data_IF_424938682612
#
_entry.id   IF_424938682612
#
_cell.length_a   1.000
_cell.length_b   1.000
_cell.length_c   1.000
_cell.angle_alpha   90.00
_cell.angle_beta   90.00
_cell.angle_gamma   90.00
#
_symmetry.space_group_name_H-M   'P 1'
#
loop_
_entity.id
_entity.type
_entity.pdbx_description
1 polymer ?
#
# COMPACT_ATOMS: atom_id res chain seq x y z
N UNK A 1 30.29 -4.89 -17.44
CA UNK A 1 30.36 -3.17 -17.06
C UNK A 1 28.80 -2.59 -16.14
N UNK A 2 28.98 -1.81 -15.32
CA UNK A 2 27.88 -1.19 -14.89
C UNK A 2 26.74 -0.60 -15.80
N UNK A 3 25.28 -1.10 -15.90
CA UNK A 3 24.84 -0.35 -16.66
C UNK A 3 24.21 1.33 -16.29
N UNK A 4 24.35 2.19 -16.96
CA UNK A 4 24.04 3.63 -16.35
C UNK A 4 22.40 3.87 -16.27
N UNK A 5 22.50 4.68 -15.42
CA UNK A 5 20.70 5.06 -14.61
C UNK A 5 20.97 6.70 -14.03
N UNK A 6 19.86 7.06 -15.03
CA UNK A 6 19.98 8.59 -14.91
C UNK A 6 19.08 8.82 -13.57
N UNK A 7 19.69 9.48 -12.58
CA UNK A 7 19.13 10.09 -11.37
C UNK A 7 18.16 10.70 -11.01
N UNK A 8 17.74 11.59 -12.28
CA UNK A 8 17.29 12.64 -12.84
C UNK A 8 15.33 12.05 -13.02
N UNK A 9 15.91 11.49 -14.21
CA UNK A 9 14.74 10.36 -14.56
C UNK A 9 13.89 9.49 -13.27
N UNK A 10 15.10 8.90 -12.66
CA UNK A 10 14.41 8.07 -10.99
C UNK A 10 13.12 9.03 -10.74
N UNK A 11 13.98 10.21 -10.51
CA UNK A 11 12.79 11.40 -10.05
C UNK A 11 11.74 12.01 -10.42
N UNK A 12 11.70 12.12 -11.75
CA UNK A 12 10.86 12.62 -12.31
C UNK A 12 10.01 11.76 -13.79
N UNK A 13 10.14 10.23 -13.99
CA UNK A 13 9.81 9.59 -14.80
C UNK A 13 9.08 8.01 -14.59
N UNK A 14 8.00 8.21 -13.64
CA UNK A 14 7.40 6.69 -13.02
C UNK A 14 7.71 5.94 -14.26
N UNK A 15 7.92 5.86 -15.64
CA UNK A 15 7.68 4.69 -16.26
C UNK A 15 9.22 4.36 -16.29
N UNK A 16 10.57 5.19 -16.35
CA UNK A 16 11.71 4.92 -16.12
C UNK A 16 11.97 4.55 -14.61
N UNK A 17 11.71 5.22 -13.73
CA UNK A 17 11.37 4.61 -12.35
C UNK A 17 11.34 3.39 -12.25
N UNK A 18 10.11 2.91 -12.32
CA UNK A 18 9.20 1.44 -12.55
C UNK A 18 10.81 0.76 -13.16
N UNK A 19 10.66 0.61 -14.80
CA UNK A 19 11.67 -0.06 -15.57
C UNK A 19 13.06 -0.77 -14.74
N UNK A 20 13.21 0.50 -14.27
CA UNK A 20 14.77 0.06 -13.61
C UNK A 20 14.91 -0.49 -12.33
N UNK A 21 13.46 -0.25 -11.24
CA UNK A 21 13.51 -1.21 -9.97
C UNK A 21 12.75 -2.82 -10.24
N UNK A 22 12.14 -2.71 -11.26
CA UNK A 22 11.94 -3.85 -12.13
C UNK A 22 12.90 -5.06 -12.24
N UNK A 23 13.84 -4.19 -13.29
CA UNK A 23 15.20 -4.86 -13.65
C UNK A 23 16.11 -5.26 -12.20
N UNK A 24 16.35 -4.14 -11.01
CA UNK A 24 16.85 -4.37 -10.28
C UNK A 24 16.30 -5.87 -9.36
N UNK A 25 15.03 -5.56 -9.00
CA UNK A 25 14.54 -6.79 -8.42
C UNK A 25 14.21 -7.91 -8.94
N UNK A 26 14.53 -8.02 -9.85
CA UNK A 26 13.77 -9.52 -11.54
C UNK A 26 12.56 -9.25 -11.50
N UNK A 27 11.49 -8.47 -10.91
CA UNK A 27 9.88 -8.29 -11.33
C UNK A 27 9.74 -8.34 -12.85
N UNK A 28 9.02 -9.16 -13.34
CA UNK A 28 8.87 -9.45 -14.57
C UNK A 28 7.11 -9.91 -15.03
N UNK A 29 6.99 -9.96 -16.15
CA UNK A 29 5.62 -9.91 -16.14
C UNK A 29 5.48 -11.84 -15.83
N UNK A 30 5.91 -12.60 -15.65
CA UNK A 30 5.95 -13.36 -14.72
C UNK A 30 5.03 -13.20 -13.24
N UNK A 31 6.06 -12.67 -12.72
CA UNK A 31 5.22 -11.76 -11.10
C UNK A 31 3.76 -11.03 -11.38
N UNK A 32 3.68 -10.17 -12.67
CA UNK A 32 2.15 -9.92 -12.78
C UNK A 32 1.14 -10.72 -13.00
N UNK A 33 1.31 -11.78 -14.04
CA UNK A 33 0.56 -12.88 -14.23
C UNK A 33 0.52 -13.88 -12.67
N UNK A 34 1.33 -14.23 -12.48
CA UNK A 34 1.46 -14.76 -10.49
C UNK A 34 0.18 -14.09 -9.36
N UNK A 35 0.31 -12.78 -9.48
CA UNK A 35 -0.49 -12.08 -8.65
C UNK A 35 -1.65 -11.64 -9.22
N UNK A 36 -2.46 -12.41 -10.44
CA UNK A 36 -3.55 -12.38 -10.64
C UNK A 36 -4.07 -13.64 -10.53
N UNK A 37 -3.22 -14.91 -10.59
CA UNK A 37 -3.59 -16.00 -10.41
C UNK A 37 -3.67 -16.10 -9.08
N UNK A 38 -3.05 -15.43 -8.11
CA UNK A 38 -2.99 -15.56 -6.76
C UNK A 38 -4.40 -14.45 -5.87
N UNK A 39 -4.80 -13.56 -6.57
CA UNK A 39 -5.90 -12.50 -6.48
C UNK A 39 -7.17 -12.93 -6.05
N UNK A 40 -7.61 -14.25 -6.44
CA UNK A 40 -8.72 -14.75 -5.92
C UNK A 40 -8.39 -15.59 -4.87
N UNK A 41 -7.27 -16.00 -4.46
CA UNK A 41 -7.08 -17.32 -3.43
C UNK A 41 -7.19 -16.09 -2.43
N UNK A 42 -6.50 -14.78 -2.05
CA UNK A 42 -6.30 -14.11 -1.16
C UNK A 42 -7.02 -12.88 -1.12
N UNK A 43 -8.13 -12.94 -1.91
CA UNK A 43 -9.43 -12.28 -1.93
C UNK A 43 -9.84 -12.15 -0.47
N UNK A 44 -10.43 -13.68 0.08
CA UNK A 44 -11.41 -13.78 0.89
C UNK A 44 -10.35 -13.31 2.46
N UNK A 45 -8.90 -13.23 2.61
CA UNK A 45 -8.67 -12.68 3.38
C UNK A 45 -8.48 -11.44 3.28
N UNK A 46 -7.97 -10.62 2.56
CA UNK A 46 -8.24 -9.52 2.28
C UNK A 46 -9.01 -8.51 3.77
N UNK A 47 -10.49 -8.78 3.93
CA UNK A 47 -10.55 -8.30 5.32
C UNK A 47 -9.80 -8.21 6.44
N UNK A 48 -9.41 -9.24 6.92
CA UNK A 48 -8.54 -9.68 8.08
C UNK A 48 -7.02 -9.10 8.10
N UNK A 49 -6.82 -9.20 6.47
CA UNK A 49 -5.37 -8.25 6.34
C UNK A 49 -5.21 -6.83 6.91
N UNK A 50 -6.23 -6.34 6.50
CA UNK A 50 -6.79 -4.85 6.71
C UNK A 50 -6.53 -4.86 7.81
N UNK A 51 -7.65 -5.43 9.05
CA UNK A 51 -7.91 -5.13 10.03
C UNK A 51 -6.21 -5.52 10.64
N UNK A 52 -5.78 -6.67 10.47
CA UNK A 52 -4.49 -6.88 11.14
C UNK A 52 -3.39 -5.95 11.01
N UNK A 53 -3.30 -4.59 9.82
CA UNK A 53 -2.22 -4.21 9.24
C UNK A 53 -2.82 -2.48 10.01
N UNK A 54 -4.10 -2.10 10.39
CA UNK A 54 -5.11 -1.28 10.86
C UNK A 54 -4.21 -1.14 12.78
N UNK A 55 -4.71 -2.42 13.08
CA UNK A 55 -4.29 -2.78 14.40
C UNK A 55 -2.80 -2.75 15.26
N UNK A 56 -1.83 -3.57 13.71
CA UNK A 56 -0.51 -2.96 13.89
C UNK A 56 0.01 -1.29 14.03
N UNK A 57 -0.59 -0.54 12.62
CA UNK A 57 -0.29 0.94 12.63
C UNK A 57 -0.67 1.22 14.00
N UNK A 58 -2.16 0.76 15.15
CA UNK A 58 -2.51 1.43 15.84
C UNK A 58 -1.46 1.24 17.42
N UNK A 59 -0.79 -0.19 17.77
CA UNK A 59 0.05 -0.57 18.45
C UNK A 59 0.87 0.39 18.78
N UNK A 60 1.43 1.22 18.12
CA UNK A 60 2.60 2.22 18.49
C UNK A 60 1.95 3.71 18.56
N UNK A 61 2.36 4.45 19.06
CA UNK A 61 2.08 6.14 19.20
C UNK A 61 2.30 6.99 17.83
N UNK A 62 3.59 6.57 17.25
CA UNK A 62 4.41 7.13 16.34
C UNK A 62 3.93 6.63 15.03
N UNK A 63 3.00 5.56 14.65
CA UNK A 63 2.31 5.35 14.04
C UNK A 63 0.75 5.59 13.53
N UNK A 64 0.33 5.74 15.06
CA UNK A 64 -1.35 5.92 15.27
C UNK A 64 -1.67 7.56 15.17
N UNK A 65 -0.29 8.68 15.32
CA UNK A 65 -0.42 9.99 15.42
C UNK A 65 -1.16 10.60 13.69
N UNK A 66 -0.49 9.33 12.76
CA UNK A 66 -0.69 9.62 11.54
C UNK A 66 -2.20 9.50 11.27
N UNK A 67 -3.32 9.11 11.81
CA UNK A 67 -4.91 8.87 11.95
C UNK A 67 -5.26 9.78 12.27
N UNK A 68 -4.86 10.66 13.29
CA UNK A 68 -5.33 11.91 13.86
C UNK A 68 -5.65 12.94 13.16
N UNK A 69 -4.80 13.09 11.59
CA UNK A 69 -5.16 13.88 10.33
C UNK A 69 -6.68 13.81 9.72
N UNK A 70 -7.63 14.73 9.67
CA UNK A 70 -8.90 14.68 9.08
C UNK A 70 -8.70 14.55 7.84
N UNK A 71 -9.51 13.36 7.08
CA UNK A 71 -9.44 13.75 5.96
C UNK A 71 -10.41 14.23 5.39
N UNK A 72 -10.47 14.63 3.77
CA UNK A 72 -11.30 15.68 2.58
C UNK A 72 -12.75 15.20 3.29
N UNK A 73 -13.60 15.67 3.21
CA UNK A 73 -14.92 15.37 3.31
C UNK A 73 -15.69 14.36 4.88
N UNK A 74 -14.50 14.85 6.12
CA UNK A 74 -14.88 14.26 7.31
C UNK A 74 -14.80 15.68 7.84
N UNK A 75 -15.53 16.88 7.92
CA UNK A 75 -15.05 17.81 8.33
C UNK A 75 -15.76 17.76 9.52
N UNK A 76 -16.87 17.09 10.06
CA UNK A 76 -16.81 16.86 11.66
C UNK A 76 -16.33 15.57 12.71
N UNK A 77 -15.10 15.45 11.73
CA UNK A 77 -14.05 14.29 12.41
C UNK A 77 -13.31 15.44 12.98
N UNK A 78 -13.92 15.61 14.69
CA UNK A 78 -12.57 15.98 15.38
C UNK A 78 -11.90 14.62 16.40
N UNK A 79 -10.78 14.12 15.55
CA UNK A 79 -10.10 13.12 16.71
C UNK A 79 -9.22 14.25 16.95
N UNK A 80 -9.30 14.94 18.55
CA UNK A 80 -8.73 15.69 19.59
C UNK A 80 -7.08 14.57 19.72
N UNK A 81 -6.34 15.34 20.19
CA UNK A 81 -4.83 14.11 20.76
C UNK A 81 -5.18 13.36 21.71
N UNK A 82 -6.33 13.67 22.92
CA UNK A 82 -6.80 12.99 23.82
C UNK A 82 -7.88 12.09 23.91
N UNK A 83 -8.71 12.21 22.96
CA UNK A 83 -9.25 10.70 23.22
C UNK A 83 -10.26 9.87 21.81
N UNK A 84 -9.85 9.14 21.44
CA UNK A 84 -11.29 8.55 20.81
C UNK A 84 -11.17 8.00 18.89
N UNK A 85 -9.50 7.72 18.56
CA UNK A 85 -8.96 7.68 17.82
C UNK A 85 -9.56 5.78 17.76
N UNK A 86 -11.17 5.47 17.27
CA UNK A 86 -11.48 4.07 17.54
C UNK A 86 -10.87 3.49 15.81
N UNK A 87 -11.02 2.10 15.75
CA UNK A 87 -10.59 1.55 14.56
C UNK A 87 -11.90 1.39 13.71
N UNK A 88 -13.22 1.50 14.33
CA UNK A 88 -14.73 1.69 13.94
C UNK A 88 -15.35 3.35 13.73
N UNK A 89 -14.45 3.97 13.80
CA UNK A 89 -14.92 5.61 13.20
C UNK A 89 -14.93 5.41 11.97
N UNK A 90 -15.90 6.01 11.21
CA UNK A 90 -16.58 6.09 10.29
C UNK A 90 -15.43 6.62 8.96
N UNK A 91 -14.20 7.60 9.52
CA UNK A 91 -12.37 7.80 8.93
C UNK A 91 -11.95 6.42 8.81
N UNK A 92 -11.90 5.46 9.69
CA UNK A 92 -11.13 4.66 10.08
C UNK A 92 -11.67 3.73 9.02
N UNK A 93 -12.73 3.40 9.15
CA UNK A 93 -13.35 2.48 8.08
C UNK A 93 -13.40 2.44 6.65
N UNK A 94 -13.51 4.27 5.73
CA UNK A 94 -13.01 4.48 4.86
C UNK A 94 -12.03 4.35 4.73
N UNK A 95 -10.55 4.71 5.45
CA UNK A 95 -9.32 4.26 4.91
C UNK A 95 -8.77 2.61 4.82
N UNK A 96 -9.68 2.05 5.78
CA UNK A 96 -9.37 0.43 5.26
C UNK A 96 -10.36 0.19 4.24
N UNK A 97 -11.27 0.76 3.57
CA UNK A 97 -11.82 0.24 2.13
C UNK A 97 -10.95 0.95 1.42
N UNK A 98 -9.96 1.86 1.19
CA UNK A 98 -9.26 2.48 0.19
C UNK A 98 -8.32 1.81 0.41
N UNK A 99 -7.28 1.17 1.31
CA UNK A 99 -6.12 0.42 1.51
C UNK A 99 -6.77 -1.22 0.70
N UNK A 100 -8.60 -1.77 1.24
CA UNK A 100 -8.75 -2.67 0.47
C UNK A 100 -8.87 -2.45 -1.01
N UNK A 101 -9.23 -1.92 -1.66
CA UNK A 101 -9.55 -1.31 -3.21
C UNK A 101 -7.85 -1.52 -4.00
N UNK A 102 -7.18 -0.32 -3.12
CA UNK A 102 -6.05 -0.54 -3.36
C UNK A 102 -4.95 -1.38 -3.89
N UNK A 103 -5.15 -2.60 -2.70
CA UNK A 103 -4.29 -3.77 -2.57
C UNK A 103 -5.49 -4.90 -3.69
N UNK A 104 -6.27 -4.91 -3.91
CA UNK A 104 -7.44 -5.24 -4.91
C UNK A 104 -6.33 -5.25 -6.32
N UNK A 105 -6.58 -3.64 -6.66
CA UNK A 105 -6.42 -3.19 -7.85
C UNK A 105 -4.95 -3.73 -8.43
N UNK A 106 -3.99 -3.78 -7.00
CA UNK A 106 -2.25 -4.36 -7.33
C UNK A 106 -2.54 -5.74 -7.97
N UNK A 107 -3.30 -6.67 -6.86
CA UNK A 107 -3.62 -7.87 -7.80
C UNK A 107 -4.07 -8.25 -8.87
N UNK A 108 -4.93 -7.64 -9.05
CA UNK A 108 -5.78 -7.95 -10.62
C UNK A 108 -5.62 -7.15 -11.64
N UNK A 109 -4.30 -6.26 -11.64
CA UNK A 109 -3.86 -5.56 -12.73
C UNK A 109 -2.91 -6.33 -13.50
N UNK A 110 -3.37 -6.81 -15.04
CA UNK A 110 -2.93 -7.60 -15.73
C UNK A 110 -1.58 -6.41 -16.50
N UNK A 111 -2.02 -5.19 -16.42
CA UNK A 111 -1.35 -4.17 -17.58
C UNK A 111 -0.27 -3.24 -16.67
N UNK A 112 0.87 -3.35 -15.98
CA UNK A 112 1.29 -1.97 -15.70
C UNK A 112 2.19 -1.27 -16.20
N UNK A 113 0.95 -0.33 -17.48
CA UNK A 113 1.27 0.49 -18.04
C UNK A 113 1.03 2.07 -17.45
N UNK A 114 1.12 3.08 -18.22
CA UNK A 114 1.72 4.23 -17.86
C UNK A 114 0.73 4.78 -16.58
N UNK A 115 -0.51 4.91 -17.24
CA UNK A 115 -2.21 5.09 -16.58
C UNK A 115 -2.09 4.66 -15.25
N UNK A 116 -1.56 3.01 -14.77
CA UNK A 116 -1.48 2.25 -13.59
C UNK A 116 -0.27 2.44 -12.84
N UNK A 117 1.07 2.96 -13.47
CA UNK A 117 1.98 3.47 -12.50
C UNK A 117 1.83 4.91 -12.36
N UNK A 118 0.79 6.22 -13.05
CA UNK A 118 0.22 7.12 -12.56
C UNK A 118 -0.21 6.97 -11.07
N UNK A 119 -1.31 6.09 -11.09
CA UNK A 119 -2.24 6.13 -10.23
C UNK A 119 -1.24 5.66 -9.09
N UNK A 120 -0.27 4.68 -8.63
CA UNK A 120 0.62 4.35 -8.02
C UNK A 120 1.62 5.70 -7.32
N UNK A 121 1.99 6.27 -8.22
CA UNK A 121 2.62 7.37 -7.68
C UNK A 121 1.74 8.61 -7.21
N UNK A 122 0.61 8.45 -7.18
CA UNK A 122 -0.22 9.85 -6.56
C UNK A 122 -1.12 8.87 -5.44
N UNK A 123 -1.10 7.68 -5.43
CA UNK A 123 -0.65 7.13 -3.77
C UNK A 123 0.32 7.56 -3.08
N UNK A 124 1.37 7.13 -3.77
CA UNK A 124 2.98 7.51 -3.26
C UNK A 124 2.92 9.11 -2.71
N UNK A 125 2.28 9.74 -3.51
CA UNK A 125 2.11 11.63 -2.97
C UNK A 125 1.01 11.99 -2.02
N UNK A 126 0.23 10.83 -1.91
CA UNK A 126 -1.08 11.20 -0.86
C UNK A 126 -0.22 11.11 0.82
N UNK A 127 1.22 10.20 0.47
CA UNK A 127 1.82 9.85 2.05
C UNK A 127 3.12 10.88 1.80
N UNK A 128 3.33 11.66 1.39
CA UNK A 128 4.89 12.42 0.87
C UNK A 128 4.35 13.97 0.74
N UNK A 129 3.31 14.22 1.34
CA UNK A 129 2.94 16.09 1.14
C UNK A 129 2.68 16.38 -0.28
N UNK A 130 2.36 15.73 -0.82
CA UNK A 130 3.05 16.14 -2.80
C UNK A 130 1.45 15.68 -3.28
N UNK A 131 0.48 15.88 -2.76
CA UNK A 131 -1.38 16.00 -2.92
C UNK A 131 -2.09 17.08 -2.39
N UNK A 132 -1.82 18.21 -1.70
CA UNK A 132 -2.26 18.98 -1.44
C UNK A 132 -2.74 18.80 0.51
N UNK A 133 -4.04 19.77 0.03
CA UNK A 133 -4.51 19.44 2.26
C UNK A 133 -5.14 18.27 2.24
N UNK A 134 -5.50 17.20 1.32
CA UNK A 134 -5.55 16.32 1.80
C UNK A 134 -4.13 15.32 2.29
N UNK A 135 -2.75 15.27 2.02
CA UNK A 135 -1.81 14.56 2.45
C UNK A 135 -1.56 14.41 3.64
N UNK A 136 -0.89 13.25 4.15
CA UNK A 136 -0.42 12.86 5.24
C UNK A 136 1.00 12.96 5.00
N UNK A 137 2.24 13.46 5.81
CA UNK A 137 3.48 13.50 5.84
C UNK A 137 3.85 11.81 6.65
N UNK A 138 3.86 10.87 5.75
CA UNK A 138 4.39 9.79 6.62
C UNK A 138 5.37 9.67 6.08
N UNK A 139 6.56 9.21 7.61
CA UNK A 139 7.96 9.66 7.71
C UNK A 139 8.07 7.90 6.84
N UNK A 140 9.34 7.85 5.99
CA UNK A 140 9.89 6.75 5.36
C UNK A 140 9.82 5.55 5.98
N UNK A 141 10.45 5.59 6.95
CA UNK A 141 10.89 4.10 8.08
C UNK A 141 9.40 4.01 8.67
N UNK A 142 8.40 4.80 8.56
CA UNK A 142 7.16 3.78 8.90
C UNK A 142 6.25 3.16 7.65
N UNK A 143 6.44 3.89 6.39
CA UNK A 143 6.29 3.14 5.03
C UNK A 143 6.63 1.90 4.90
N UNK A 144 8.07 1.96 5.00
CA UNK A 144 9.35 0.91 5.09
C UNK A 144 8.64 -0.40 6.00
N UNK A 145 8.70 0.22 7.25
CA UNK A 145 8.36 -0.66 7.89
C UNK A 145 6.45 -1.57 7.54
N UNK A 146 6.17 -0.91 7.23
CA UNK A 146 4.91 -1.55 7.13
C UNK A 146 4.65 -2.23 6.10
N UNK A 147 5.62 -2.11 4.88
CA UNK A 147 5.54 -2.85 3.72
C UNK A 147 6.07 -4.22 3.90
N UNK A 148 7.13 -4.27 4.53
CA UNK A 148 7.77 -5.39 5.70
C UNK A 148 6.87 -6.39 6.25
N UNK A 149 5.91 -5.15 7.27
CA UNK A 149 5.06 -6.21 7.68
C UNK A 149 3.68 -6.86 6.88
N UNK A 150 3.39 -5.90 5.54
CA UNK A 150 2.93 -6.53 4.90
C UNK A 150 3.27 -7.78 3.99
N UNK A 151 4.54 -8.06 3.56
CA UNK A 151 4.79 -9.06 3.08
C UNK A 151 4.45 -10.06 3.60
N UNK A 152 5.30 -9.88 4.95
CA UNK A 152 5.05 -11.40 5.87
C UNK A 152 3.50 -11.65 5.96
N UNK A 153 2.84 -10.74 6.54
CA UNK A 153 1.16 -11.28 6.27
C UNK A 153 0.72 -11.84 5.43
N UNK A 154 0.94 -11.85 4.14
CA UNK A 154 0.90 -12.10 2.30
C UNK A 154 1.20 -13.40 2.22
N UNK A 155 2.52 -13.39 2.44
CA UNK A 155 3.59 -14.97 2.26
C UNK A 155 3.35 -15.74 3.76
N UNK A 156 2.79 -15.35 4.80
CA UNK A 156 2.09 -16.50 6.09
C UNK A 156 0.87 -16.66 5.82
N UNK A 157 0.39 -16.01 5.13
CA UNK A 157 -1.34 -16.28 4.41
C UNK A 157 -0.78 -17.45 3.33
N UNK A 158 -0.15 -16.94 2.52
CA UNK A 158 0.34 -18.20 1.40
C UNK A 158 0.79 -19.48 1.81
N UNK A 159 1.46 -19.18 2.90
CA UNK A 159 2.14 -20.86 3.26
C UNK A 159 1.01 -21.43 4.17
N UNK A 160 0.12 -20.74 4.69
CA UNK A 160 -1.00 -21.45 5.77
C UNK A 160 -2.07 -21.97 5.27
N UNK A 161 -2.28 -21.49 3.64
CA UNK A 161 -3.35 -21.77 2.66
C UNK A 161 -3.22 -23.36 2.12
N UNK A 162 -4.00 -24.37 2.59
CA UNK A 162 -4.12 -25.41 2.17
C UNK A 162 -4.21 -25.87 0.44
N UNK A 163 -3.91 -26.25 -0.18
CA UNK A 163 -3.72 -26.87 -1.67
C UNK A 163 -3.01 -25.97 -2.50
N UNK A 164 -2.00 -25.01 -2.20
CA UNK A 164 -1.01 -24.22 -3.34
C UNK A 164 -0.34 -25.45 -3.90
N UNK A 165 0.54 -26.61 -3.09
CA UNK A 165 1.22 -27.56 -3.70
C UNK A 165 0.05 -28.08 -4.79
N UNK A 166 -0.78 -28.31 -5.15
CA UNK A 166 -1.68 -29.11 -5.97
C UNK A 166 -2.55 -28.56 -6.97
N UNK A 167 -1.98 -26.99 -7.64
CA UNK A 167 -2.54 -26.63 -8.58
C UNK A 167 -1.32 -26.00 -10.04
#
# INVERSE_FOLDING_TARGET
MAEHVDDLRLHTDPRYRFDYISKFLNFTQNDITMLNVLAPIIFPSVPVIIDTIYRKLFSYDVTKQYFIVRNQGFENFAATKDNNLALDSAQMLYRKDMLSMYLKRLLTQTEWNDAFLQYMTQVGQMHANKSGAGSINVDYIHINALFGFMEHLLVDKLWNMDGIDDK
#
